data_IF_421094614264
#
_entry.id   IF_421094614264
#
_cell.length_a   1.000
_cell.length_b   1.000
_cell.length_c   1.000
_cell.angle_alpha   90.00
_cell.angle_beta   90.00
_cell.angle_gamma   90.00
#
_symmetry.space_group_name_H-M   'P 1'
#
loop_
_entity.id
_entity.type
_entity.pdbx_description
1 polymer ?
#
# COMPACT_ATOMS: atom_id res chain seq x y z
N UNK A 1 17.04 21.59 26.30
CA UNK A 1 16.04 20.53 26.26
C UNK A 1 15.64 20.04 24.79
N UNK A 2 15.05 21.56 23.58
CA UNK A 2 14.39 21.44 22.65
C UNK A 2 15.05 21.07 21.67
N UNK A 3 16.22 21.09 21.59
CA UNK A 3 17.38 20.74 20.93
C UNK A 3 17.88 19.99 20.58
N UNK A 4 17.91 18.58 21.99
CA UNK A 4 17.74 17.75 22.31
C UNK A 4 17.10 16.76 21.78
N UNK A 5 15.70 17.04 22.08
CA UNK A 5 14.74 16.33 21.47
C UNK A 5 14.48 16.92 20.01
N UNK A 6 15.16 17.55 19.42
CA UNK A 6 15.02 17.76 17.81
C UNK A 6 16.77 16.79 16.92
N UNK A 7 17.34 16.48 17.93
CA UNK A 7 18.53 15.74 17.77
C UNK A 7 17.95 14.44 17.60
N UNK A 8 17.28 13.79 18.79
CA UNK A 8 16.49 12.35 19.06
C UNK A 8 15.59 12.34 17.69
N UNK A 9 15.01 13.14 17.53
CA UNK A 9 13.90 12.77 16.61
C UNK A 9 14.55 12.87 14.90
N UNK A 10 15.66 13.44 14.67
CA UNK A 10 16.76 13.93 13.74
C UNK A 10 17.06 12.10 13.80
N UNK A 11 17.80 11.99 14.55
CA UNK A 11 18.76 10.94 13.62
C UNK A 11 17.74 9.25 13.96
N UNK A 12 16.17 9.30 14.79
CA UNK A 12 15.35 8.33 14.37
C UNK A 12 15.02 8.44 12.74
N UNK A 13 14.63 9.78 12.77
CA UNK A 13 14.31 10.02 10.80
C UNK A 13 15.56 9.65 9.69
N UNK A 14 16.66 9.70 10.46
CA UNK A 14 17.83 9.47 9.80
C UNK A 14 17.98 8.12 9.23
N UNK A 15 17.42 7.23 10.77
CA UNK A 15 17.75 5.49 10.78
C UNK A 15 16.40 5.32 9.92
N UNK A 16 15.48 5.65 9.97
CA UNK A 16 13.80 5.50 9.26
C UNK A 16 14.27 5.77 7.91
N UNK A 17 14.98 6.60 7.01
CA UNK A 17 15.83 6.78 6.29
C UNK A 17 16.63 5.99 5.52
N UNK A 18 17.10 5.54 6.10
CA UNK A 18 18.29 3.97 5.87
C UNK A 18 17.42 2.96 5.69
N UNK A 19 16.58 2.54 6.04
CA UNK A 19 15.46 1.54 5.90
C UNK A 19 14.56 1.55 4.80
N UNK A 20 13.94 3.09 4.76
CA UNK A 20 13.22 3.63 4.05
C UNK A 20 13.79 3.69 2.02
N UNK A 21 14.82 4.01 2.57
CA UNK A 21 16.19 3.69 1.30
C UNK A 21 16.11 2.87 0.94
N UNK A 22 16.01 1.85 1.54
CA UNK A 22 16.09 0.40 0.73
C UNK A 22 14.88 0.12 0.30
N UNK A 23 13.53 0.37 0.90
CA UNK A 23 12.34 -0.18 0.56
C UNK A 23 12.24 1.05 -0.85
N UNK A 24 12.63 2.29 -0.97
CA UNK A 24 12.47 3.37 -2.21
C UNK A 24 13.14 2.88 -3.19
N UNK A 25 14.70 1.64 -2.58
CA UNK A 25 14.77 1.31 -4.45
C UNK A 25 14.35 0.26 -4.72
N UNK A 26 13.50 -0.47 -4.08
CA UNK A 26 12.33 -1.27 -4.40
C UNK A 26 11.50 -0.50 -5.34
N UNK A 27 11.06 0.66 -5.31
CA UNK A 27 10.10 1.85 -6.20
C UNK A 27 10.21 2.90 -6.23
N UNK A 28 11.09 2.79 -7.85
CA UNK A 28 11.63 4.02 -8.28
C UNK A 28 10.29 5.18 -8.61
N UNK A 29 8.77 5.00 -8.52
CA UNK A 29 8.20 5.47 -7.99
C UNK A 29 7.49 6.24 -6.84
N UNK A 30 8.40 6.09 -5.92
CA UNK A 30 8.08 6.66 -4.68
C UNK A 30 6.72 5.94 -3.36
N UNK A 31 6.41 4.66 -4.02
CA UNK A 31 5.34 4.24 -3.01
C UNK A 31 6.47 2.80 -3.17
N UNK A 32 6.66 2.48 -1.74
CA UNK A 32 7.05 1.51 -1.37
C UNK A 32 6.20 0.17 -1.07
N UNK A 33 6.74 -1.08 -1.74
CA UNK A 33 6.20 -2.72 -1.85
C UNK A 33 5.38 -2.83 -0.25
N UNK A 34 6.22 -2.30 0.63
CA UNK A 34 5.71 -2.48 2.34
C UNK A 34 4.63 -1.27 2.69
N UNK A 35 4.30 -0.35 1.81
CA UNK A 35 3.37 0.83 2.67
C UNK A 35 2.22 0.58 1.25
N UNK A 36 2.47 -0.15 0.53
CA UNK A 36 1.24 -0.28 -0.12
C UNK A 36 0.52 -1.62 0.25
N UNK A 37 1.46 -2.71 1.11
CA UNK A 37 0.75 -4.00 1.53
C UNK A 37 0.06 -3.20 3.27
N UNK A 38 0.96 -2.35 3.93
CA UNK A 38 -0.11 -1.79 5.15
C UNK A 38 -1.03 -0.97 4.87
N UNK A 39 -1.19 -0.15 3.50
CA UNK A 39 -2.60 0.53 3.04
C UNK A 39 -3.60 -0.59 2.88
N UNK A 40 -3.16 -1.62 2.10
CA UNK A 40 -4.17 -2.55 1.89
C UNK A 40 -5.41 -3.03 3.32
N UNK A 41 -3.96 -3.36 4.35
CA UNK A 41 -4.33 -4.07 5.45
C UNK A 41 -5.67 -3.17 6.33
N UNK A 42 -5.15 -1.88 6.17
CA UNK A 42 -5.89 -0.76 6.69
C UNK A 42 -6.81 -0.84 6.26
N UNK A 43 -6.98 -0.21 4.41
CA UNK A 43 -8.44 0.11 4.16
C UNK A 43 -9.25 -1.08 4.30
N UNK A 44 -8.58 -2.79 4.26
CA UNK A 44 -9.53 -3.30 3.99
C UNK A 44 -10.10 -3.61 5.47
N UNK A 45 -9.71 -2.91 6.38
CA UNK A 45 -10.05 -3.22 7.78
C UNK A 45 -11.38 -1.99 8.34
N UNK A 46 -10.82 -1.35 7.62
CA UNK A 46 -12.26 0.24 7.40
C UNK A 46 -13.40 -0.28 6.52
N UNK A 47 -13.00 -1.04 5.39
CA UNK A 47 -14.23 -1.62 4.46
C UNK A 47 -15.00 -2.34 4.67
N UNK A 48 -14.03 -3.24 5.82
CA UNK A 48 -14.89 -4.39 5.91
C UNK A 48 -15.74 -4.51 7.35
N UNK A 49 -14.97 -3.06 8.05
CA UNK A 49 -16.04 -2.62 9.08
C UNK A 49 -17.48 -2.03 8.89
N UNK A 50 -17.33 -1.05 7.86
CA UNK A 50 -18.26 -0.31 7.22
C UNK A 50 -19.48 -1.37 6.50
N UNK A 51 -18.49 -2.70 5.95
CA UNK A 51 -19.45 -3.10 5.46
C UNK A 51 -20.47 -3.88 6.05
N UNK A 52 -20.05 -5.13 7.12
CA UNK A 52 -20.26 -5.39 8.08
C UNK A 52 -22.02 -4.72 9.07
N UNK A 53 -21.47 -3.39 9.49
CA UNK A 53 -22.36 -2.40 9.81
C UNK A 53 -23.43 -2.16 8.96
N UNK A 54 -23.65 -1.94 7.34
CA UNK A 54 -24.44 -1.80 6.80
C UNK A 54 -24.15 -0.53 6.33
N UNK A 55 -22.86 0.21 6.51
CA UNK A 55 -22.33 1.64 5.82
C UNK A 55 -22.27 1.90 4.90
N UNK A 56 -21.74 0.66 4.27
CA UNK A 56 -21.31 0.98 2.89
C UNK A 56 -22.24 0.05 1.91
N UNK A 57 -22.55 1.08 0.53
CA UNK A 57 -23.33 0.17 -0.12
C UNK A 57 -22.73 -0.85 -0.09
N UNK A 58 -23.83 -2.16 -0.74
CA UNK A 58 -23.60 -3.38 -0.71
C UNK A 58 -22.48 -3.57 -2.34
N UNK A 59 -22.81 -3.28 -3.27
CA UNK A 59 -22.48 -3.07 -4.64
C UNK A 59 -20.63 -2.44 -4.37
N UNK A 60 -20.46 -2.05 -3.49
CA UNK A 60 -18.86 -1.54 -3.20
C UNK A 60 -18.35 -2.34 -2.17
N UNK A 61 -19.00 -3.25 -1.84
CA UNK A 61 -18.63 -3.98 -0.69
C UNK A 61 -18.08 -4.96 -1.65
N UNK A 62 -18.68 -5.83 -2.84
CA UNK A 62 -18.50 -6.55 -3.63
C UNK A 62 -17.79 -6.16 -4.65
N UNK A 63 -17.22 -5.15 -4.81
CA UNK A 63 -16.47 -4.82 -5.61
C UNK A 63 -14.93 -4.48 -4.73
N UNK A 64 -14.88 -4.34 -3.72
CA UNK A 64 -14.10 -4.55 -2.79
C UNK A 64 -13.85 -6.16 -2.52
N UNK A 65 -14.57 -6.79 -2.30
CA UNK A 65 -14.40 -7.89 -2.59
C UNK A 65 -13.35 -8.83 -3.09
N UNK A 66 -13.66 -8.70 -4.53
CA UNK A 66 -12.95 -9.11 -5.48
C UNK A 66 -11.53 -8.03 -6.02
N UNK A 67 -11.39 -7.32 -5.29
CA UNK A 67 -10.09 -6.73 -5.42
C UNK A 67 -9.92 -7.19 -4.64
N UNK A 68 -10.24 -7.92 -3.30
CA UNK A 68 -9.19 -8.21 -2.27
C UNK A 68 -8.65 -9.48 -2.37
N UNK A 69 -9.55 -10.30 -2.80
CA UNK A 69 -8.82 -11.48 -3.69
C UNK A 69 -7.92 -11.42 -4.57
N UNK A 70 -7.95 -10.53 -5.21
CA UNK A 70 -6.81 -10.61 -6.55
C UNK A 70 -5.79 -9.82 -5.98
N UNK A 71 -5.96 -8.75 -5.03
CA UNK A 71 -4.66 -8.32 -4.24
C UNK A 71 -3.86 -9.49 -3.59
N UNK A 72 -4.67 -9.88 -2.48
CA UNK A 72 -3.80 -11.31 -2.37
C UNK A 72 -3.13 -12.21 -3.05
N UNK A 73 -3.31 -12.58 -4.18
CA UNK A 73 -3.00 -13.60 -4.82
C UNK A 73 -1.56 -12.46 -6.28
N UNK A 74 -1.75 -11.42 -6.43
CA UNK A 74 -1.17 -10.44 -7.07
C UNK A 74 0.04 -10.06 -6.58
N UNK A 75 -0.32 -9.55 -5.34
CA UNK A 75 0.80 -8.77 -4.43
C UNK A 75 1.68 -9.48 -4.17
N UNK A 76 1.52 -10.68 -3.13
CA UNK A 76 2.74 -11.68 -3.15
C UNK A 76 3.98 -11.86 -4.56
N UNK A 77 3.22 -12.41 -5.27
CA UNK A 77 3.87 -12.73 -6.11
C UNK A 77 4.53 -11.68 -7.22
N UNK A 78 4.00 -10.70 -6.90
CA UNK A 78 4.94 -9.39 -7.47
C UNK A 78 6.12 -9.00 -6.44
N UNK A 79 5.73 -9.06 -5.21
CA UNK A 79 6.80 -8.99 -4.21
C UNK A 79 7.66 -9.66 -4.63
N UNK A 80 7.50 -11.18 -4.64
CA UNK A 80 8.19 -12.68 -5.42
C UNK A 80 9.63 -11.71 -6.42
N UNK A 81 8.65 -11.83 -7.37
CA UNK A 81 9.15 -11.73 -8.60
C UNK A 81 10.27 -10.29 -8.88
N UNK A 82 9.71 -9.56 -8.10
CA UNK A 82 10.48 -8.00 -7.83
C UNK A 82 12.08 -8.37 -7.25
N UNK A 83 12.37 -9.05 -5.82
CA UNK A 83 13.06 -9.61 -5.55
C UNK A 83 14.11 -10.38 -5.74
N UNK A 84 12.88 -11.07 -6.78
CA UNK A 84 14.22 -12.12 -7.97
C UNK A 84 14.76 -11.46 -8.64
N UNK A 85 13.96 -10.93 -9.20
CA UNK A 85 14.79 -9.76 -10.39
C UNK A 85 15.75 -8.97 -10.21
N UNK A 86 15.51 -8.21 -8.73
CA UNK A 86 16.53 -7.37 -8.33
C UNK A 86 17.84 -8.17 -7.98
N UNK A 87 17.84 -8.95 -7.03
CA UNK A 87 18.78 -10.26 -6.96
C UNK A 87 19.62 -10.52 -8.15
N UNK A 88 18.92 -10.82 -9.56
CA UNK A 88 19.03 -11.37 -10.44
C UNK A 88 20.04 -10.23 -11.47
N UNK A 89 19.63 -8.81 -11.55
CA UNK A 89 19.85 -7.93 -12.00
C UNK A 89 18.88 -7.60 -13.25
N UNK A 90 17.92 -8.43 -13.27
CA UNK A 90 16.78 -8.11 -13.88
C UNK A 90 16.01 -7.07 -14.21
N UNK A 91 16.61 -6.04 -14.54
CA UNK A 91 15.65 -5.00 -14.38
C UNK A 91 14.06 -5.21 -15.15
N UNK A 92 14.24 -5.62 -16.47
CA UNK A 92 12.84 -5.52 -17.16
C UNK A 92 11.75 -6.34 -16.35
N UNK A 93 12.18 -7.52 -15.66
CA UNK A 93 11.28 -8.08 -14.95
C UNK A 93 11.07 -7.39 -13.62
N UNK A 94 11.47 -6.66 -13.07
CA UNK A 94 12.04 -5.52 -11.92
C UNK A 94 10.89 -4.99 -12.49
N UNK A 95 10.90 -4.03 -13.20
CA UNK A 95 10.19 -3.04 -13.95
C UNK A 95 8.47 -3.55 -13.82
N UNK A 96 8.19 -5.00 -14.22
CA UNK A 96 7.08 -5.02 -14.49
C UNK A 96 6.52 -5.72 -13.23
N UNK A 97 7.41 -5.87 -12.54
CA UNK A 97 6.47 -6.29 -10.87
C UNK A 97 5.82 -4.95 -10.89
N UNK A 98 6.72 -3.88 -10.42
CA UNK A 98 6.69 -2.73 -10.15
C UNK A 98 5.60 -2.49 -10.43
N UNK A 99 5.34 -2.42 -11.65
CA UNK A 99 4.34 -1.76 -12.84
C UNK A 99 2.40 -2.48 -12.05
N UNK A 100 2.82 -3.78 -11.68
CA UNK A 100 1.69 -4.90 -10.86
C UNK A 100 1.34 -3.59 -9.72
N UNK A 101 1.99 -3.92 -9.07
CA UNK A 101 2.55 -3.27 -7.68
C UNK A 101 1.49 -1.78 -7.56
N UNK A 102 1.99 -0.71 -8.61
CA UNK A 102 1.24 0.32 -8.67
C UNK A 102 0.28 0.23 -9.35
N UNK A 103 -0.60 -0.95 -10.09
CA UNK A 103 -1.65 -0.67 -10.98
C UNK A 103 -2.35 -1.04 -9.67
N UNK A 104 -1.98 -2.08 -8.33
CA UNK A 104 -2.92 -2.48 -7.22
C UNK A 104 -2.77 -1.33 -6.42
N UNK A 105 -1.69 -0.53 -6.31
CA UNK A 105 -2.06 0.85 -5.05
C UNK A 105 -3.20 1.80 -6.14
N UNK A 106 -3.10 1.92 -7.58
CA UNK A 106 -4.15 2.85 -7.90
C UNK A 106 -5.56 1.98 -7.86
N UNK A 107 -5.77 1.06 -7.98
CA UNK A 107 -7.08 0.37 -8.10
C UNK A 107 -7.41 0.62 -6.19
N UNK A 108 -6.65 0.41 -5.72
CA UNK A 108 -7.11 0.23 -3.82
C UNK A 108 -7.24 1.56 -3.60
N UNK A 109 -6.53 2.50 -4.53
CA UNK A 109 -6.66 4.47 -3.59
C UNK A 109 -8.09 4.73 -4.33
N UNK A 110 -8.48 4.01 -5.45
CA UNK A 110 -9.62 4.09 -6.50
C UNK A 110 -11.14 3.63 -5.40
N UNK A 111 -11.02 2.25 -5.19
CA UNK A 111 -12.17 1.49 -4.47
C UNK A 111 -12.15 2.21 -2.99
N UNK A 112 -11.07 2.31 -2.25
CA UNK A 112 -11.21 2.97 -0.81
C UNK A 112 -11.71 4.31 -1.22
N UNK A 113 -11.54 5.22 -2.12
CA UNK A 113 -11.92 6.32 -2.09
C UNK A 113 -13.56 6.38 -2.35
N UNK A 114 -14.33 5.98 -2.88
CA UNK A 114 -15.53 5.21 -3.03
C UNK A 114 -16.26 4.71 -1.96
N UNK A 115 -15.31 3.74 -1.20
CA UNK A 115 -16.22 2.87 -0.19
C UNK A 115 -15.65 3.52 1.26
N UNK A 116 -14.94 4.29 1.21
CA UNK A 116 -14.85 5.29 2.42
C UNK A 116 -16.03 6.69 2.04
N UNK A 117 -15.75 7.21 1.52
CA UNK A 117 -16.62 8.17 1.29
C UNK A 117 -17.98 8.15 1.78
N UNK A 118 -18.50 6.65 1.41
CA UNK A 118 -19.83 6.77 2.28
C UNK A 118 -19.89 6.55 3.90
N UNK A 119 -18.53 6.40 4.15
CA UNK A 119 -18.83 5.97 5.54
C UNK A 119 -18.48 8.23 5.84
N UNK A 120 -18.38 8.99 5.25
CA UNK A 120 -17.96 10.62 5.78
C UNK A 120 -19.80 10.84 5.85
N UNK A 121 -20.39 11.30 7.28
CA UNK A 121 -21.66 12.31 6.95
C UNK A 121 -21.57 13.24 6.51
N UNK A 122 -22.56 13.48 5.71
CA UNK A 122 -22.84 14.39 4.49
C UNK A 122 -23.33 15.61 6.12
N UNK A 123 -21.96 16.55 5.13
CA UNK A 123 -22.15 18.16 6.67
C UNK A 123 -22.65 19.22 5.56
#
# INVERSE_FOLDING_TARGET
>A
MAKIIGIILLSITLTGCAAFDYTKSMFVSGVSLEAVGEQFLSVTHQVGSGCQKGEIPRRMCEDYGEFHERFKRAYPLAVGMWMAADRAGDAATKQKAEDVVRSLSRDLAKLAAEALSALVPEM
#
